data_IF_486849714935
#
_entry.id   IF_486849714935
#
_cell.length_a   1.000
_cell.length_b   1.000
_cell.length_c   1.000
_cell.angle_alpha   90.00
_cell.angle_beta   90.00
_cell.angle_gamma   90.00
#
_symmetry.space_group_name_H-M   'P 1'
#
loop_
_entity.id
_entity.type
_entity.pdbx_description
1 polymer ?
#
# COMPACT_ATOMS: atom_id res chain seq x y z
N UNK A 1 -7.89 6.95 -19.82
CA UNK A 1 -8.07 5.72 -20.72
C UNK A 1 -7.45 4.72 -19.64
N UNK A 2 -8.34 4.18 -19.09
CA UNK A 2 -7.51 2.30 -18.55
C UNK A 2 -6.96 1.92 -19.68
N UNK A 3 -5.85 0.90 -18.99
CA UNK A 3 -5.21 0.02 -19.70
C UNK A 3 -5.42 -0.84 -20.14
N UNK A 4 -5.01 -2.01 -21.18
CA UNK A 4 -5.51 -3.16 -21.33
C UNK A 4 -5.21 -4.14 -20.15
N UNK A 5 -6.12 -4.49 -19.86
CA UNK A 5 -5.99 -5.27 -18.73
C UNK A 5 -5.23 -6.91 -18.90
N UNK A 6 -4.47 -7.23 -20.45
CA UNK A 6 -3.70 -7.84 -20.52
C UNK A 6 -2.19 -7.50 -19.97
N UNK A 7 -2.07 -6.21 -20.09
CA UNK A 7 -1.18 -5.82 -19.82
C UNK A 7 -0.77 -5.29 -18.10
N UNK A 8 -1.82 -4.74 -17.94
CA UNK A 8 -1.60 -4.80 -16.16
C UNK A 8 -1.85 -6.01 -15.41
N UNK A 9 -2.32 -6.92 -15.92
CA UNK A 9 -2.14 -8.61 -15.04
C UNK A 9 -0.92 -9.06 -14.40
N UNK A 10 0.15 -8.80 -14.80
CA UNK A 10 1.29 -8.77 -14.26
C UNK A 10 1.50 -8.09 -13.48
N UNK A 11 1.10 -7.22 -13.38
CA UNK A 11 1.47 -5.98 -12.72
C UNK A 11 1.16 -6.25 -11.16
N UNK A 12 -0.64 -6.48 -11.23
CA UNK A 12 -1.15 -7.00 -10.21
C UNK A 12 -0.55 -7.93 -9.60
N UNK A 13 0.05 -9.16 -10.40
CA UNK A 13 0.09 -10.78 -9.88
C UNK A 13 1.35 -10.23 -9.02
N UNK A 14 2.44 -9.07 -9.45
CA UNK A 14 3.52 -8.97 -8.72
C UNK A 14 3.20 -8.83 -7.24
N UNK A 15 1.96 -8.07 -7.17
CA UNK A 15 1.86 -7.45 -5.36
C UNK A 15 0.90 -8.82 -4.44
N UNK A 16 0.15 -9.21 -5.37
CA UNK A 16 -1.51 -9.94 -5.02
C UNK A 16 -0.58 -11.53 -4.40
N UNK A 17 0.24 -12.04 -4.95
CA UNK A 17 0.90 -13.18 -4.39
C UNK A 17 1.74 -13.28 -3.45
N UNK A 18 2.19 -12.23 -2.72
CA UNK A 18 2.58 -11.73 -1.55
C UNK A 18 1.30 -11.88 -0.15
N UNK A 19 0.15 -12.17 -0.79
CA UNK A 19 -0.83 -12.05 0.16
C UNK A 19 -1.35 -10.50 0.60
N UNK A 20 -1.54 -9.72 -0.55
CA UNK A 20 -2.04 -8.73 -0.96
C UNK A 20 -3.70 -8.59 -1.85
N UNK A 21 -4.35 -8.25 -0.65
CA UNK A 21 -5.80 -8.08 -1.35
C UNK A 21 -6.12 -7.35 -2.03
N UNK A 22 -6.62 -7.25 -3.32
CA UNK A 22 -6.47 -6.53 -4.39
C UNK A 22 -8.12 -5.63 -4.47
N UNK A 23 -8.17 -4.73 -4.97
CA UNK A 23 -9.65 -3.61 -4.37
C UNK A 23 -9.42 -3.19 -5.44
N UNK A 24 -10.90 -3.76 -6.09
CA UNK A 24 -10.99 -3.43 -7.79
C UNK A 24 -12.39 -2.28 -7.55
N UNK A 25 -13.50 -2.06 -6.54
CA UNK A 25 -14.25 -1.44 -6.86
C UNK A 25 -14.93 -0.34 -5.63
N UNK A 26 -15.20 0.30 -5.81
CA UNK A 26 -15.66 1.21 -4.63
C UNK A 26 -15.96 0.84 -3.32
N UNK A 27 -17.31 -0.15 -3.49
CA UNK A 27 -17.79 -1.18 -2.28
C UNK A 27 -16.75 -2.12 -1.74
N UNK A 28 -15.98 -2.90 -2.48
CA UNK A 28 -14.90 -3.32 -1.76
C UNK A 28 -13.91 -2.59 -1.03
N UNK A 29 -13.28 -1.47 -1.75
CA UNK A 29 -12.57 -0.53 -0.62
C UNK A 29 -13.32 0.36 0.53
N UNK A 30 -14.38 0.40 0.55
CA UNK A 30 -15.18 0.49 1.68
C UNK A 30 -15.51 -0.73 2.66
N UNK A 31 -15.52 -1.80 2.13
CA UNK A 31 -15.73 -2.73 2.97
C UNK A 31 -14.31 -2.87 3.62
N UNK A 32 -13.41 -3.04 2.91
CA UNK A 32 -11.96 -3.29 3.49
C UNK A 32 -11.38 -2.47 4.70
N UNK A 33 -11.29 -0.79 3.92
CA UNK A 33 -10.94 0.02 5.23
C UNK A 33 -11.90 0.97 5.66
N UNK A 34 -12.82 1.04 5.32
CA UNK A 34 -13.87 2.11 5.69
C UNK A 34 -14.00 0.89 7.32
N UNK A 35 -14.01 0.28 8.25
CA UNK A 35 -13.66 -0.44 9.26
C UNK A 35 -12.82 0.23 10.11
N UNK A 36 -11.96 0.50 9.98
CA UNK A 36 -10.37 0.80 10.59
C UNK A 36 -10.21 0.24 11.60
N UNK A 37 -9.98 -0.49 11.71
CA UNK A 37 -9.75 -1.92 12.86
C UNK A 37 -8.42 -2.26 12.95
N UNK A 38 -7.74 -1.92 13.74
CA UNK A 38 -6.36 -2.75 13.44
C UNK A 38 -5.48 -1.69 12.52
N UNK A 39 -3.84 -2.42 12.12
CA UNK A 39 -3.24 -1.94 11.28
C UNK A 39 -3.95 -2.66 9.64
N UNK A 40 -3.87 -1.92 8.76
CA UNK A 40 -3.69 -2.02 7.55
C UNK A 40 -2.79 -1.14 6.41
N UNK A 41 -1.96 -1.92 5.56
CA UNK A 41 -1.39 -1.41 4.54
C UNK A 41 -2.20 -0.88 3.14
N UNK A 42 -1.93 0.03 2.58
CA UNK A 42 -3.06 0.15 1.34
C UNK A 42 -1.77 0.63 0.58
N UNK A 43 -1.21 -0.14 -0.91
CA UNK A 43 -0.71 0.17 -1.36
C UNK A 43 -1.04 0.54 -2.92
N UNK A 44 -0.68 1.59 -3.15
CA UNK A 44 -1.38 2.74 -4.80
C UNK A 44 -0.50 1.94 -5.74
N UNK A 45 -0.88 1.19 -6.36
CA UNK A 45 0.17 0.45 -7.46
C UNK A 45 -0.30 1.22 -8.84
N UNK A 46 1.25 1.38 -9.83
CA UNK A 46 0.60 1.97 -11.04
C UNK A 46 1.89 1.32 -12.10
N UNK A 47 1.94 1.67 -13.11
CA UNK A 47 2.77 0.99 -14.30
C UNK A 47 3.98 1.78 -14.34
N UNK A 48 3.96 2.92 -13.67
CA UNK A 48 4.98 3.53 -13.95
C UNK A 48 6.34 2.43 -13.92
N UNK A 49 7.71 3.11 -14.08
CA UNK A 49 9.03 2.35 -13.66
C UNK A 49 9.40 2.34 -12.17
N UNK A 50 9.22 3.54 -11.61
CA UNK A 50 9.44 3.08 -10.15
C UNK A 50 8.20 2.55 -9.50
N UNK A 51 7.31 2.13 -9.79
CA UNK A 51 6.67 0.76 -9.14
C UNK A 51 7.63 -0.36 -9.72
N UNK A 52 7.64 -0.84 -10.42
CA UNK A 52 8.33 -2.15 -11.34
C UNK A 52 9.57 -1.82 -10.86
N UNK A 53 10.70 -0.93 -10.50
CA UNK A 53 11.76 -1.00 -10.57
C UNK A 53 11.83 -0.73 -9.10
N UNK A 54 10.96 -0.19 -8.09
CA UNK A 54 11.13 -0.07 -6.76
C UNK A 54 9.99 -0.47 -5.93
N UNK A 55 9.13 0.18 -6.29
CA UNK A 55 7.62 -0.39 -5.28
C UNK A 55 7.12 -1.44 -4.80
N UNK A 56 7.38 -2.06 -6.08
CA UNK A 56 6.77 -3.57 -5.93
C UNK A 56 7.87 -4.53 -5.58
N UNK A 57 9.11 -4.06 -5.59
CA UNK A 57 10.01 -5.20 -5.39
C UNK A 57 10.40 -4.84 -3.57
N UNK A 58 10.11 -3.85 -3.30
CA UNK A 58 10.47 -3.24 -2.02
C UNK A 58 9.44 -4.17 -1.41
N UNK A 59 8.13 -3.86 -1.91
CA UNK A 59 7.25 -4.60 -1.26
C UNK A 59 6.97 -5.64 -0.50
N UNK A 60 7.58 -6.82 -1.93
CA UNK A 60 7.91 -7.99 -1.57
C UNK A 60 8.83 -7.68 -0.73
N UNK A 61 9.73 -7.63 -0.52
CA UNK A 61 11.23 -7.50 0.82
C UNK A 61 10.39 -7.25 2.22
N UNK A 62 10.12 -5.98 2.45
CA UNK A 62 9.26 -5.83 3.32
C UNK A 62 8.12 -6.71 4.11
N UNK A 63 7.14 -7.26 3.10
CA UNK A 63 6.16 -8.21 3.50
C UNK A 63 6.94 -9.51 4.05
N UNK A 64 8.06 -9.92 3.34
CA UNK A 64 8.94 -10.98 4.05
C UNK A 64 9.10 -11.15 5.49
N UNK A 65 9.37 -9.98 6.27
CA UNK A 65 9.48 -9.72 7.65
C UNK A 65 8.41 -10.19 8.66
N UNK A 66 8.83 -10.47 9.92
CA UNK A 66 8.21 -10.95 10.59
C UNK A 66 6.88 -10.06 11.32
N UNK A 67 7.34 -8.90 11.30
CA UNK A 67 6.53 -7.50 11.90
C UNK A 67 5.85 -6.92 10.83
N UNK A 68 4.30 -7.18 10.35
CA UNK A 68 3.88 -6.47 9.19
C UNK A 68 2.19 -6.41 10.06
N UNK A 69 1.76 -5.29 8.91
CA UNK A 69 0.23 -5.13 8.82
C UNK A 69 -0.69 -6.08 8.92
N UNK A 70 -1.60 -6.17 9.91
CA UNK A 70 -2.66 -7.01 9.83
C UNK A 70 -3.52 -6.86 8.58
N UNK A 71 -3.54 -6.21 7.92
CA UNK A 71 -4.26 -6.25 6.69
C UNK A 71 -3.77 -5.49 5.51
N UNK A 72 -3.33 -6.12 4.41
CA UNK A 72 -2.37 -5.61 3.49
C UNK A 72 -3.52 -5.46 2.13
N UNK A 73 -3.62 -4.94 1.92
CA UNK A 73 -4.61 -3.92 0.76
C UNK A 73 -3.93 -3.14 -0.85
N UNK A 74 -4.31 -3.63 -1.93
CA UNK A 74 -3.41 -2.46 -2.99
C UNK A 74 -4.75 -2.59 -4.18
N UNK A 75 -4.75 -0.93 -4.75
CA UNK A 75 -5.44 -0.41 -5.59
C UNK A 75 -4.77 -0.21 -6.91
N UNK A 76 -5.12 -0.19 -8.01
CA UNK A 76 -4.30 0.19 -9.12
C UNK A 76 -4.84 1.45 -9.71
N UNK A 77 -3.72 2.44 -9.85
CA UNK A 77 -4.44 4.07 -10.02
C UNK A 77 -3.73 3.86 -11.61
N UNK A 78 -4.58 4.81 -12.13
CA UNK A 78 -4.53 4.63 -13.61
C UNK A 78 -5.47 3.95 -14.40
N UNK A 79 -5.73 2.52 -13.67
CA UNK A 79 -6.81 1.65 -14.20
C UNK A 79 -8.12 1.36 -13.47
N UNK A 80 -8.07 1.44 -12.18
CA UNK A 80 -9.04 1.23 -11.24
C UNK A 80 -9.58 2.62 -10.53
N UNK A 81 -9.98 3.24 -11.28
CA UNK A 81 -9.94 4.66 -11.23
C UNK A 81 -10.97 5.14 -10.06
N UNK A 82 -12.02 4.20 -10.13
CA UNK A 82 -13.16 4.99 -8.96
C UNK A 82 -12.54 4.13 -7.35
N UNK A 83 -11.77 2.90 -7.33
CA UNK A 83 -11.51 2.27 -6.31
C UNK A 83 -10.40 2.87 -6.08
N UNK A 84 -9.28 3.51 -7.17
CA UNK A 84 -8.17 4.10 -6.23
C UNK A 84 -8.70 5.56 -5.75
N UNK A 85 -9.72 6.59 -6.46
CA UNK A 85 -9.94 7.67 -5.81
C UNK A 85 -11.10 7.47 -4.64
N UNK A 86 -11.79 6.51 -4.29
CA UNK A 86 -12.18 6.19 -3.02
C UNK A 86 -11.22 6.06 -1.63
N UNK A 87 -10.00 4.57 -2.15
CA UNK A 87 -9.27 4.75 -1.56
C UNK A 87 -8.31 5.68 -0.79
N UNK A 88 -7.97 6.41 -1.82
CA UNK A 88 -7.49 7.94 -1.54
C UNK A 88 -8.07 8.62 -0.73
N UNK A 89 -9.46 8.91 -0.75
CA UNK A 89 -10.43 9.13 0.22
C UNK A 89 -10.45 9.41 1.77
N UNK A 90 -9.73 7.68 2.25
CA UNK A 90 -9.71 7.59 3.49
C UNK A 90 -7.85 8.21 3.93
N UNK A 91 -7.10 8.59 2.96
CA UNK A 91 -5.71 9.36 3.14
C UNK A 91 -5.65 10.49 2.72
N UNK A 92 -7.18 11.33 2.79
CA UNK A 92 -7.10 12.77 1.83
C UNK A 92 -5.84 13.90 2.22
N UNK A 93 -5.62 13.78 3.53
CA UNK A 93 -4.74 14.60 4.21
C UNK A 93 -3.44 14.71 3.61
N UNK A 94 -2.99 13.34 2.83
CA UNK A 94 -1.80 13.39 1.94
C UNK A 94 -1.94 13.67 0.38
N UNK A 95 -1.18 14.39 -0.53
CA UNK A 95 -1.33 14.56 -1.42
C UNK A 95 -1.35 13.36 -2.32
N UNK A 96 -2.03 13.36 -3.23
CA UNK A 96 -2.14 11.85 -4.34
C UNK A 96 -0.85 11.72 -5.21
N UNK A 97 -0.25 10.34 -5.17
CA UNK A 97 0.68 10.34 -5.64
C UNK A 97 0.89 8.40 -5.95
N UNK A 98 1.54 8.09 -6.99
CA UNK A 98 1.34 6.77 -7.15
C UNK A 98 2.60 6.32 -8.03
N UNK A 99 3.73 5.31 -7.27
CA UNK A 99 3.11 4.69 -6.80
C UNK A 99 3.26 5.37 -5.16
N UNK A 100 2.42 5.41 -3.98
CA UNK A 100 2.27 5.29 -2.61
C UNK A 100 1.95 4.27 -1.76
N UNK A 101 2.43 4.55 -1.03
CA UNK A 101 2.09 3.57 0.66
C UNK A 101 1.72 4.19 1.95
N UNK A 102 0.56 3.65 2.16
CA UNK A 102 -0.38 4.65 3.03
C UNK A 102 -0.33 3.17 4.18
N UNK A 103 0.25 3.42 5.41
CA UNK A 103 -0.17 2.83 6.95
C UNK A 103 -0.87 3.16 7.76
N UNK A 104 -1.85 2.49 7.87
CA UNK A 104 -3.24 2.82 8.61
C UNK A 104 -2.85 2.17 9.88
N UNK A 105 -3.83 3.05 10.96
CA UNK A 105 -3.83 2.04 12.23
C UNK A 105 -5.17 3.03 12.93
N UNK A 106 -6.09 1.62 13.27
CA UNK A 106 -7.31 2.18 13.78
C UNK A 106 -7.85 3.30 13.06
N UNK A 107 -7.65 2.98 11.74
CA UNK A 107 -8.49 4.61 10.88
C UNK A 107 -7.82 5.76 10.93
N UNK A 108 -6.48 5.76 11.05
CA UNK A 108 -5.27 7.02 11.33
C UNK A 108 -4.83 6.78 10.39
N UNK A 109 -3.64 7.37 9.66
CA UNK A 109 -2.35 7.33 8.78
C UNK A 109 -1.55 7.48 9.54
N UNK A 110 -0.59 6.59 9.88
CA UNK A 110 0.35 6.45 10.70
C UNK A 110 2.13 6.95 9.97
N UNK A 111 1.82 6.35 8.97
CA UNK A 111 3.05 6.22 8.03
C UNK A 111 2.82 6.57 6.12
N UNK A 112 3.45 7.17 5.73
CA UNK A 112 2.93 7.53 4.00
C UNK A 112 3.96 7.45 3.55
N UNK A 113 4.64 6.77 1.98
CA UNK A 113 5.55 6.44 1.69
C UNK A 113 4.52 7.61 0.09
N UNK A 114 5.92 8.80 -0.59
CA UNK A 114 4.93 9.13 -1.59
C UNK A 114 5.73 9.24 -2.75
N UNK A 115 5.28 9.06 -4.07
CA UNK A 115 6.34 8.84 -5.00
C UNK A 115 7.60 9.19 -4.82
N UNK A 116 8.12 10.50 -4.43
CA UNK A 116 9.06 11.26 -4.52
C UNK A 116 9.90 10.49 -3.26
N UNK A 117 9.28 9.92 -2.33
CA UNK A 117 10.17 8.81 -1.31
C UNK A 117 10.64 7.50 -2.21
N UNK A 118 10.08 6.97 -3.10
CA UNK A 118 10.15 5.82 -4.30
C UNK A 118 11.27 6.02 -5.36
N UNK A 119 11.29 6.95 -5.68
CA UNK A 119 11.68 7.39 -6.99
C UNK A 119 13.26 7.09 -6.83
N UNK A 120 14.51 6.78 -7.35
CA UNK A 120 15.47 7.04 -7.16
C UNK A 120 16.00 6.28 -5.90
N UNK A 121 15.19 5.40 -5.44
CA UNK A 121 15.98 4.69 -3.87
C UNK A 121 15.94 3.09 -4.99
N UNK A 122 16.72 2.60 -4.10
CA UNK A 122 16.68 0.99 -4.29
C UNK A 122 15.51 0.41 -3.53
N UNK A 123 15.11 -0.86 -4.05
CA UNK A 123 14.09 -1.43 -3.20
C UNK A 123 14.39 -1.88 -2.03
N UNK A 124 15.32 -1.92 -1.89
CA UNK A 124 15.78 -2.10 -0.28
C UNK A 124 16.08 -1.02 0.43
N UNK A 125 16.57 0.14 0.41
CA UNK A 125 16.32 1.26 0.98
C UNK A 125 14.91 1.79 1.25
N UNK A 126 13.80 1.41 0.06
CA UNK A 126 12.46 1.79 0.20
C UNK A 126 11.83 0.64 1.64
N UNK A 127 12.70 -0.44 1.27
CA UNK A 127 11.62 -2.09 2.32
C UNK A 127 12.27 -1.80 3.73
N UNK A 128 13.38 -0.97 3.67
CA UNK A 128 13.93 -0.97 5.32
C UNK A 128 13.04 0.30 5.95
N UNK A 129 12.63 1.02 5.29
CA UNK A 129 11.77 2.67 5.50
C UNK A 129 10.76 1.47 6.25
N UNK A 130 9.66 0.90 5.03
CA UNK A 130 8.60 0.02 5.27
C UNK A 130 8.87 -0.95 6.59
N UNK A 131 9.42 -1.46 6.64
CA UNK A 131 10.01 -2.49 7.40
C UNK A 131 10.04 -1.88 9.59
N UNK A 132 10.82 -0.31 9.02
CA UNK A 132 10.97 0.24 10.06
C UNK A 132 9.57 0.83 10.73
N UNK A 133 8.41 1.45 9.80
CA UNK A 133 7.05 1.60 10.24
C UNK A 133 6.31 0.22 10.52
N UNK A 134 6.43 -0.91 10.10
CA UNK A 134 6.14 -1.72 10.81
C UNK A 134 6.34 -2.10 11.94
N UNK A 135 7.92 -2.06 12.16
CA UNK A 135 8.17 -2.30 13.67
C UNK A 135 7.53 -1.10 14.40
N UNK A 136 7.75 0.02 14.21
CA UNK A 136 7.07 1.30 15.06
C UNK A 136 5.93 0.73 15.22
N UNK A 137 4.86 0.60 14.65
CA UNK A 137 3.02 0.22 14.21
C UNK A 137 2.66 -0.66 14.58
N UNK A 138 3.19 -1.68 14.04
CA UNK A 138 2.75 -2.75 13.76
C UNK A 138 3.16 -4.09 14.75
N UNK A 139 4.13 -3.83 15.72
CA UNK A 139 4.72 -4.52 16.70
C UNK A 139 3.61 -5.23 17.93
N UNK A 140 3.72 -6.14 18.14
CA UNK A 140 3.25 -6.17 19.38
C UNK A 140 3.34 -5.12 20.65
N UNK A 141 4.62 -4.98 20.83
CA UNK A 141 4.82 -3.68 21.92
C UNK A 141 4.32 -2.36 21.25
N UNK A 142 3.77 -1.92 19.99
CA UNK A 142 2.84 -0.59 19.51
C UNK A 142 1.69 -0.67 20.36
N UNK A 143 0.87 -2.12 19.99
CA UNK A 143 -0.44 -2.56 20.29
C UNK A 143 -0.22 -2.43 21.86
N UNK A 144 0.16 -2.70 22.09
CA UNK A 144 0.66 -2.71 24.13
C UNK A 144 0.64 -1.27 24.49
N UNK A 145 0.92 -0.73 23.64
CA UNK A 145 1.42 0.92 24.09
C UNK A 145 -0.17 1.76 23.85
N UNK A 146 -0.82 1.34 22.91
CA UNK A 146 -2.42 2.02 22.91
C UNK A 146 -2.89 2.00 23.85
N UNK A 147 -2.61 1.29 24.53
CA UNK A 147 -3.82 0.88 26.19
C UNK A 147 -3.28 1.41 26.97
#
# INVERSE_FOLDING_TARGET
MPYHETMVKPMREEVTRHGVTELRTVAEVDAAIGPGEGTALVFVNSICGCAAGGARPALALALSHGVKPQHLYTVFAGQDLDATARARSYFADYQPSSPSVALVRDGEVVHFVHRHMIEGRSPQAIAADLVAAFEKYCSPQAAAKRE
#
